data_IF_281980606440
#
_entry.id   IF_281980606440
#
_cell.length_a   1.000
_cell.length_b   1.000
_cell.length_c   1.000
_cell.angle_alpha   90.00
_cell.angle_beta   90.00
_cell.angle_gamma   90.00
#
_symmetry.space_group_name_H-M   'P 1'
#
loop_
_entity.id
_entity.type
_entity.pdbx_description
1 polymer ?
#
# COMPACT_ATOMS: atom_id res chain seq x y z
N UNK A 1 14.42 -1.17 -66.64
CA UNK A 1 13.25 -1.51 -66.86
C UNK A 1 11.98 -0.48 -66.15
N UNK A 2 11.18 0.23 -66.71
CA UNK A 2 10.26 1.39 -66.55
C UNK A 2 9.62 1.22 -65.37
N UNK A 3 9.61 2.53 -64.60
CA UNK A 3 8.86 3.75 -64.85
C UNK A 3 8.70 5.18 -64.23
N UNK A 4 9.62 5.95 -64.95
CA UNK A 4 8.52 7.46 -65.06
C UNK A 4 7.74 8.03 -63.86
N UNK A 5 8.17 9.11 -62.93
CA UNK A 5 7.15 9.95 -62.81
C UNK A 5 6.04 10.50 -62.92
N UNK A 6 5.23 11.08 -61.57
CA UNK A 6 4.23 12.28 -61.98
C UNK A 6 4.28 12.98 -60.21
N UNK A 7 4.38 14.14 -60.03
CA UNK A 7 3.07 15.27 -59.43
C UNK A 7 2.67 15.59 -60.26
N UNK A 8 1.63 16.13 -60.26
CA UNK A 8 1.28 17.43 -59.33
C UNK A 8 -0.40 17.87 -58.86
N UNK A 9 -0.38 18.76 -57.74
CA UNK A 9 -1.19 19.82 -58.24
C UNK A 9 -2.44 20.13 -57.09
N UNK A 10 -2.99 21.49 -57.10
CA UNK A 10 -4.16 21.31 -56.55
C UNK A 10 -4.68 21.66 -55.30
N UNK A 11 -4.75 22.73 -54.63
CA UNK A 11 -5.38 24.20 -54.61
C UNK A 11 -6.49 24.04 -53.93
N UNK A 12 -6.17 25.05 -52.43
CA UNK A 12 -7.36 25.95 -51.89
C UNK A 12 -9.09 25.30 -51.45
N UNK A 13 -9.57 26.19 -50.64
CA UNK A 13 -9.80 27.08 -50.37
C UNK A 13 -10.61 26.99 -48.79
N UNK A 14 -10.43 28.40 -48.62
CA UNK A 14 -11.08 28.76 -47.28
C UNK A 14 -12.47 29.05 -47.09
N UNK A 15 -12.57 28.42 -45.29
CA UNK A 15 -14.29 29.41 -44.44
C UNK A 15 -15.28 29.42 -45.04
N UNK A 16 -16.14 29.20 -43.92
CA UNK A 16 -17.21 30.58 -42.76
C UNK A 16 -17.46 29.78 -41.79
N UNK A 17 -17.47 30.79 -41.00
CA UNK A 17 -18.09 30.81 -39.95
C UNK A 17 -19.99 30.96 -39.99
N UNK A 18 -20.67 29.77 -39.26
CA UNK A 18 -22.24 30.00 -38.95
C UNK A 18 -22.52 30.24 -37.90
N UNK A 19 -22.59 31.36 -37.57
CA UNK A 19 -23.57 31.99 -36.22
C UNK A 19 -25.24 32.32 -36.73
N UNK A 20 -25.61 31.63 -34.95
CA UNK A 20 -26.78 31.72 -35.06
C UNK A 20 -27.29 32.41 -33.57
N UNK A 21 -28.60 33.46 -33.92
CA UNK A 21 -28.83 34.28 -32.75
C UNK A 21 -29.59 33.81 -32.08
N UNK A 22 -29.44 34.13 -30.95
CA UNK A 22 -30.34 34.75 -29.45
C UNK A 22 -31.68 34.36 -29.95
N UNK A 23 -32.66 33.60 -29.56
CA UNK A 23 -33.91 34.34 -28.96
C UNK A 23 -34.88 33.42 -27.40
N UNK A 24 -34.81 34.76 -26.86
CA UNK A 24 -35.31 34.19 -25.74
C UNK A 24 -36.76 33.82 -25.26
N UNK A 25 -36.80 33.13 -24.13
CA UNK A 25 -37.77 33.16 -23.21
C UNK A 25 -38.28 31.56 -22.61
N UNK A 26 -38.72 31.91 -21.38
CA UNK A 26 -38.09 31.06 -20.29
C UNK A 26 -38.49 29.33 -20.23
N UNK A 27 -38.11 28.83 -19.22
CA UNK A 27 -38.58 27.35 -18.97
C UNK A 27 -37.87 26.70 -17.50
N UNK A 28 -38.35 27.44 -16.53
CA UNK A 28 -37.85 27.08 -15.44
C UNK A 28 -37.83 25.72 -15.20
N UNK A 29 -36.80 25.15 -15.69
CA UNK A 29 -36.48 23.73 -15.23
C UNK A 29 -35.19 23.58 -14.30
N UNK A 30 -35.77 22.99 -12.83
CA UNK A 30 -34.79 23.03 -11.89
C UNK A 30 -34.24 21.73 -12.49
N UNK A 31 -32.12 21.84 -11.97
CA UNK A 31 -31.48 21.42 -12.38
C UNK A 31 -31.41 20.42 -10.88
N UNK A 32 -31.67 18.75 -11.06
CA UNK A 32 -31.62 18.32 -9.93
C UNK A 32 -30.27 17.71 -9.94
N UNK A 33 -29.22 18.02 -9.35
CA UNK A 33 -28.17 17.72 -9.07
C UNK A 33 -28.50 16.41 -8.79
N UNK A 34 -27.21 15.25 -9.43
CA UNK A 34 -27.51 13.71 -8.80
C UNK A 34 -26.42 14.15 -7.86
N UNK A 35 -27.12 14.34 -6.59
CA UNK A 35 -25.48 14.45 -5.46
C UNK A 35 -26.01 12.84 -4.95
N UNK A 36 -24.58 12.04 -5.12
CA UNK A 36 -24.72 10.62 -4.89
C UNK A 36 -24.70 10.82 -3.32
N UNK A 37 -26.07 10.08 -3.05
CA UNK A 37 -26.91 9.81 -1.45
C UNK A 37 -25.52 8.99 -1.04
N UNK A 38 -24.54 9.39 0.12
CA UNK A 38 -24.19 8.20 0.62
C UNK A 38 -25.04 7.54 1.70
N UNK A 39 -25.49 6.61 1.80
CA UNK A 39 -26.78 6.19 2.49
C UNK A 39 -26.22 6.03 3.42
N UNK A 40 -26.24 6.85 4.94
CA UNK A 40 -27.04 7.21 6.46
C UNK A 40 -27.65 6.56 6.88
N UNK A 41 -27.73 5.25 6.87
CA UNK A 41 -28.76 4.59 7.47
C UNK A 41 -28.04 4.97 9.19
N UNK A 42 -29.70 5.35 9.63
CA UNK A 42 -29.87 5.57 11.31
C UNK A 42 -29.48 4.22 11.67
N UNK A 43 -28.91 4.33 12.67
CA UNK A 43 -28.68 3.35 13.93
C UNK A 43 -29.71 3.33 14.35
N UNK A 44 -30.74 2.18 14.09
CA UNK A 44 -31.50 1.86 14.48
C UNK A 44 -31.48 1.70 16.11
N UNK A 45 -31.93 2.71 17.17
CA UNK A 45 -31.31 1.75 18.72
C UNK A 45 -32.53 0.58 18.76
N UNK A 46 -32.03 -0.04 19.01
CA UNK A 46 -32.83 -1.17 19.69
C UNK A 46 -32.61 -1.37 21.24
N UNK A 47 -33.38 -0.88 22.02
CA UNK A 47 -33.78 -1.02 23.13
C UNK A 47 -34.27 -3.35 23.49
N UNK A 48 -33.51 -3.47 23.68
CA UNK A 48 -33.30 -4.85 24.78
C UNK A 48 -32.54 -5.92 24.91
N UNK A 49 -31.13 -5.65 25.62
CA UNK A 49 -30.45 -6.73 25.93
C UNK A 49 -29.47 -5.93 26.29
N UNK A 50 -29.60 -5.32 28.07
CA UNK A 50 -28.46 -4.22 28.50
C UNK A 50 -27.69 -5.38 29.53
N UNK A 51 -27.12 -6.77 29.19
CA UNK A 51 -25.52 -6.98 29.51
C UNK A 51 -24.72 -7.61 28.88
N UNK A 52 -24.75 -7.80 27.87
CA UNK A 52 -23.68 -7.76 26.98
C UNK A 52 -22.92 -6.91 26.09
N UNK A 53 -23.39 -5.66 25.63
CA UNK A 53 -22.53 -4.94 25.22
C UNK A 53 -21.70 -3.58 26.37
N UNK A 54 -21.81 -3.88 27.59
CA UNK A 54 -21.03 -2.67 28.42
C UNK A 54 -19.53 -3.52 28.64
N UNK A 55 -19.67 -4.80 28.93
CA UNK A 55 -18.48 -5.65 28.79
C UNK A 55 -17.39 -5.53 27.49
N UNK A 56 -18.22 -5.59 26.52
CA UNK A 56 -17.08 -5.44 25.18
C UNK A 56 -16.78 -4.41 24.91
N UNK A 57 -16.78 -3.46 25.32
CA UNK A 57 -15.63 -2.05 25.54
C UNK A 57 -14.43 -2.05 25.95
N UNK A 58 -14.33 -2.97 27.35
CA UNK A 58 -12.88 -2.87 27.72
C UNK A 58 -12.22 -3.95 26.81
N UNK A 59 -12.48 -4.67 26.26
CA UNK A 59 -11.50 -5.94 25.62
C UNK A 59 -10.85 -5.33 24.56
N UNK A 60 -9.92 -5.55 24.35
CA UNK A 60 -9.18 -4.85 23.27
C UNK A 60 -9.56 -5.33 21.73
N UNK A 61 -9.43 -4.59 20.86
CA UNK A 61 -10.28 -5.46 19.59
C UNK A 61 -9.49 -6.40 18.52
N UNK A 62 -8.09 -6.54 18.95
CA UNK A 62 -7.18 -7.40 18.10
C UNK A 62 -7.58 -8.81 19.02
N UNK A 63 -7.81 -8.81 20.51
CA UNK A 63 -7.79 -9.87 21.04
C UNK A 63 -9.07 -11.03 20.84
N UNK A 64 -10.51 -10.65 20.92
CA UNK A 64 -11.13 -11.29 20.33
C UNK A 64 -11.93 -11.26 19.29
N UNK A 65 -12.92 -12.26 18.79
CA UNK A 65 -13.40 -12.43 17.43
C UNK A 65 -14.91 -12.17 17.71
N UNK A 66 -16.01 -10.81 17.23
CA UNK A 66 -17.06 -11.42 18.01
C UNK A 66 -18.13 -12.06 17.66
N UNK A 67 -18.83 -12.58 19.01
CA UNK A 67 -19.70 -13.30 18.88
C UNK A 67 -20.72 -13.67 17.85
N UNK A 68 -21.37 -12.79 16.90
CA UNK A 68 -22.43 -12.62 16.21
C UNK A 68 -21.47 -12.93 15.34
N UNK A 69 -20.20 -13.18 14.69
CA UNK A 69 -19.82 -12.96 13.66
C UNK A 69 -19.14 -14.74 13.23
N UNK A 70 -19.28 -15.65 14.57
CA UNK A 70 -19.15 -16.87 14.86
C UNK A 70 -20.42 -17.63 14.23
N UNK A 71 -20.11 -18.70 13.74
CA UNK A 71 -20.74 -19.86 12.94
C UNK A 71 -20.95 -20.52 14.13
N UNK A 72 -22.00 -21.99 13.58
CA UNK A 72 -22.31 -22.80 14.55
C UNK A 72 -21.13 -24.06 15.27
N UNK A 73 -19.83 -23.12 15.24
CA UNK A 73 -18.81 -23.89 16.17
C UNK A 73 -18.16 -24.97 15.68
N UNK A 74 -18.34 -25.65 14.47
CA UNK A 74 -17.82 -26.89 13.28
C UNK A 74 -17.64 -26.02 12.41
N UNK A 75 -16.39 -26.83 11.43
CA UNK A 75 -16.33 -26.39 9.59
C UNK A 75 -17.10 -27.04 8.88
N UNK A 76 -17.80 -26.31 8.19
CA UNK A 76 -19.07 -26.73 7.07
C UNK A 76 -17.81 -27.33 5.73
N UNK A 77 -16.86 -26.88 5.89
CA UNK A 77 -15.91 -27.36 4.44
C UNK A 77 -14.98 -28.14 4.71
N UNK A 78 -15.06 -29.20 4.11
CA UNK A 78 -14.29 -30.57 4.04
C UNK A 78 -12.58 -30.78 3.72
N UNK A 79 -11.77 -30.37 4.48
CA UNK A 79 -10.76 -29.94 4.14
C UNK A 79 -9.90 -30.97 3.51
N UNK A 80 -9.10 -30.96 2.75
CA UNK A 80 -8.16 -32.26 1.87
C UNK A 80 -7.35 -32.75 3.14
N UNK A 81 -6.13 -32.35 4.12
CA UNK A 81 -5.79 -32.83 4.54
C UNK A 81 -5.84 -31.77 6.21
N UNK A 82 -6.13 -32.29 7.20
CA UNK A 82 -6.34 -32.04 8.49
C UNK A 82 -5.10 -31.43 9.03
N UNK A 83 -4.00 -32.07 8.86
CA UNK A 83 -2.68 -31.21 9.53
C UNK A 83 -2.25 -29.62 9.24
N UNK A 84 -3.10 -29.53 7.81
CA UNK A 84 -2.77 -28.01 7.39
C UNK A 84 -3.81 -26.71 8.18
N UNK A 85 -4.66 -27.66 8.65
CA UNK A 85 -6.16 -27.06 9.43
C UNK A 85 -5.09 -26.05 11.07
N UNK A 86 -3.97 -26.96 11.68
CA UNK A 86 -3.34 -26.15 12.52
C UNK A 86 -2.30 -25.63 11.92
N UNK A 87 -2.65 -24.05 13.00
CA UNK A 87 -1.82 -23.06 12.40
C UNK A 87 -1.67 -22.22 13.94
N UNK A 88 -0.61 -21.99 14.70
CA UNK A 88 -0.61 -21.59 15.84
C UNK A 88 -0.15 -19.90 15.44
N UNK A 89 -0.74 -18.86 15.91
CA UNK A 89 -0.72 -17.43 15.47
C UNK A 89 -0.04 -16.57 17.23
N UNK A 90 0.73 -15.78 17.16
CA UNK A 90 1.11 -15.20 17.90
C UNK A 90 0.17 -14.27 18.69
N UNK A 91 -0.34 -14.24 20.13
CA UNK A 91 -1.05 -13.95 20.98
C UNK A 91 -0.44 -12.91 22.16
N UNK A 92 0.66 -12.83 22.27
CA UNK A 92 1.62 -12.52 23.46
C UNK A 92 2.08 -10.67 22.92
N UNK A 93 1.90 -9.71 23.45
CA UNK A 93 1.87 -8.67 23.30
C UNK A 93 3.32 -8.09 23.34
N UNK A 94 3.73 -8.84 24.51
CA UNK A 94 5.17 -8.24 24.17
C UNK A 94 6.42 -8.88 23.74
N UNK A 95 6.15 -10.01 22.72
CA UNK A 95 6.64 -10.22 21.40
C UNK A 95 6.68 -9.29 20.02
N UNK A 96 5.80 -8.58 20.18
CA UNK A 96 5.37 -7.72 18.98
C UNK A 96 5.77 -6.49 19.43
N UNK A 97 6.02 -6.15 20.75
CA UNK A 97 6.88 -4.89 21.16
C UNK A 97 8.40 -5.03 21.08
N UNK A 98 8.96 -6.49 21.39
CA UNK A 98 10.09 -6.56 21.26
C UNK A 98 10.24 -6.69 19.29
N UNK A 99 9.66 -6.89 18.20
CA UNK A 99 10.19 -6.52 17.14
C UNK A 99 10.06 -5.74 16.71
N UNK A 100 8.69 -4.79 17.18
CA UNK A 100 8.79 -3.41 17.03
C UNK A 100 10.34 -2.43 17.09
N UNK A 101 10.43 -2.83 18.63
CA UNK A 101 12.03 -2.15 19.13
C UNK A 101 13.53 -2.77 18.06
N UNK A 102 13.45 -4.13 17.87
CA UNK A 102 14.12 -4.11 16.67
C UNK A 102 14.12 -3.83 15.31
N UNK A 103 13.24 -3.25 14.98
CA UNK A 103 12.32 -2.75 13.54
C UNK A 103 12.98 -1.25 13.61
N UNK A 104 12.26 -0.57 14.35
CA UNK A 104 12.09 1.01 14.84
C UNK A 104 13.84 1.78 15.66
N UNK A 105 13.61 0.77 16.23
CA UNK A 105 15.13 0.88 17.90
C UNK A 105 14.21 1.22 18.88
N UNK A 106 15.36 1.81 19.68
CA UNK A 106 14.81 1.89 21.06
C UNK A 106 13.51 3.03 21.39
N UNK A 107 12.81 2.35 21.97
CA UNK A 107 11.24 3.14 22.55
C UNK A 107 10.40 3.12 20.68
N UNK A 108 10.40 2.01 20.30
CA UNK A 108 9.84 1.72 19.01
C UNK A 108 8.32 1.09 19.14
N UNK A 109 8.11 0.06 20.29
CA UNK A 109 6.82 0.31 20.57
C UNK A 109 5.48 1.44 20.98
N UNK A 110 6.62 1.92 21.38
CA UNK A 110 5.62 3.41 22.08
C UNK A 110 5.62 4.42 20.44
N UNK A 111 5.74 4.06 19.39
CA UNK A 111 5.24 4.52 17.87
C UNK A 111 4.10 4.68 17.62
N UNK A 112 3.42 3.79 18.17
CA UNK A 112 1.73 2.82 17.63
C UNK A 112 1.14 2.64 18.72
N UNK A 113 0.20 3.22 18.51
CA UNK A 113 -1.23 2.40 19.93
C UNK A 113 -1.08 0.80 20.10
N UNK A 114 -1.37 0.29 20.62
CA UNK A 114 -1.40 -1.24 20.93
C UNK A 114 -2.36 -1.50 19.68
N UNK A 115 -3.47 -0.85 19.73
CA UNK A 115 -4.51 -1.37 18.71
C UNK A 115 -4.03 -1.47 17.11
N UNK A 116 -3.43 -0.57 16.81
CA UNK A 116 -2.75 -0.51 15.67
C UNK A 116 -1.51 -1.01 15.17
N UNK A 117 -0.90 -1.47 16.34
CA UNK A 117 0.51 -2.32 16.10
C UNK A 117 -0.14 -3.82 16.01
N UNK A 118 -1.29 -4.04 16.69
CA UNK A 118 -2.09 -5.17 15.77
C UNK A 118 -2.49 -5.63 14.30
N UNK A 119 -2.96 -4.22 14.21
CA UNK A 119 -3.58 -4.23 12.86
C UNK A 119 -2.96 -4.15 12.23
N UNK A 120 -1.91 -3.50 11.81
CA UNK A 120 -0.14 -3.55 11.09
C UNK A 120 0.02 -4.72 10.63
N UNK A 121 0.02 -5.65 11.92
CA UNK A 121 0.76 -6.59 11.54
C UNK A 121 -0.07 -8.15 11.04
N UNK A 122 -1.49 -7.50 11.32
CA UNK A 122 -2.93 -8.47 10.65
C UNK A 122 -2.72 -8.83 9.65
N UNK A 123 -2.71 -9.65 8.73
CA UNK A 123 -2.68 -10.41 7.54
C UNK A 123 -4.37 -10.68 7.13
N UNK A 124 -5.08 -10.15 6.05
CA UNK A 124 -6.38 -10.12 5.55
C UNK A 124 -6.78 -11.92 5.51
N UNK A 125 -5.82 -12.53 5.40
CA UNK A 125 -6.07 -14.01 5.91
C UNK A 125 -6.43 -15.26 6.78
N UNK A 126 -6.03 -13.68 8.27
CA UNK A 126 -6.35 -14.57 9.33
C UNK A 126 -7.49 -14.39 10.14
N UNK A 127 -8.60 -15.48 10.43
CA UNK A 127 -9.32 -15.15 10.93
C UNK A 127 -10.84 -14.93 9.99
N UNK A 128 -10.56 -15.16 8.72
CA UNK A 128 -11.17 -14.61 7.62
C UNK A 128 -11.83 -12.75 7.45
N UNK A 129 -10.58 -12.42 8.27
CA UNK A 129 -10.51 -10.64 7.76
C UNK A 129 -11.66 -9.95 9.23
N UNK A 130 -12.37 -10.95 9.95
CA UNK A 130 -13.06 -10.37 11.14
C UNK A 130 -12.57 -9.60 11.52
N UNK A 131 -11.23 -9.89 12.12
CA UNK A 131 -10.63 -8.88 13.06
C UNK A 131 -9.91 -8.10 11.95
N UNK A 132 -9.44 -6.44 12.17
CA UNK A 132 -8.57 -5.40 11.36
C UNK A 132 -7.52 -5.99 10.77
N UNK A 133 -7.26 -5.67 9.77
CA UNK A 133 -6.31 -6.04 8.77
C UNK A 133 -5.31 -4.92 7.48
N UNK A 134 -4.43 -5.18 7.42
CA UNK A 134 -3.38 -4.53 7.37
C UNK A 134 -3.37 -3.98 5.87
N UNK A 135 -4.37 -4.59 5.20
CA UNK A 135 -4.05 -4.04 3.08
C UNK A 135 -4.08 -2.27 3.07
N UNK A 136 -4.81 -1.61 3.73
CA UNK A 136 -5.00 -0.61 3.22
C UNK A 136 -4.09 0.58 3.89
N UNK A 137 -3.15 0.29 5.31
CA UNK A 137 -1.76 0.65 5.54
C UNK A 137 -0.96 0.41 4.57
N UNK A 138 -1.09 -1.22 4.19
CA UNK A 138 -0.36 -1.13 3.41
C UNK A 138 0.09 -0.62 1.90
N UNK A 139 -1.20 -0.21 1.21
CA UNK A 139 -1.24 0.58 0.41
C UNK A 139 -0.71 1.90 0.32
N UNK A 140 -0.89 2.62 1.81
CA UNK A 140 -0.96 3.64 1.71
C UNK A 140 1.02 3.92 2.04
N UNK A 141 1.31 3.08 2.61
CA UNK A 141 2.91 2.72 3.22
C UNK A 141 4.20 2.52 1.56
N UNK A 142 3.34 1.79 0.82
CA UNK A 142 3.88 1.19 -0.41
C UNK A 142 4.16 2.47 -0.76
N UNK A 143 3.31 3.93 -0.93
CA UNK A 143 3.36 5.07 -1.91
C UNK A 143 4.74 6.08 -0.96
N UNK A 144 4.58 5.64 0.16
CA UNK A 144 5.83 6.23 1.14
C UNK A 144 7.14 5.86 0.78
N UNK A 145 7.26 4.57 0.93
CA UNK A 145 8.36 3.96 0.58
C UNK A 145 8.99 4.08 -0.85
N UNK A 146 8.42 3.80 -1.92
CA UNK A 146 8.40 4.11 -3.54
C UNK A 146 8.69 5.79 -3.56
N UNK A 147 8.11 6.58 -2.76
CA UNK A 147 8.55 7.81 -2.55
C UNK A 147 9.86 8.03 -2.26
N UNK A 148 9.93 7.52 -1.29
CA UNK A 148 11.46 7.87 -0.27
C UNK A 148 12.66 7.40 -0.75
N UNK A 149 12.71 5.83 -1.85
CA UNK A 149 13.69 5.12 -2.52
C UNK A 149 13.85 6.23 -3.80
N UNK A 150 12.84 6.77 -4.73
CA UNK A 150 13.21 7.81 -5.43
C UNK A 150 13.73 9.08 -5.14
N UNK A 151 13.47 9.48 -3.98
CA UNK A 151 14.28 10.45 -3.24
C UNK A 151 15.51 10.10 -3.20
N UNK A 152 15.86 9.31 -2.71
CA UNK A 152 17.29 8.83 -2.32
C UNK A 152 18.13 8.27 -3.46
N UNK A 153 17.53 7.90 -4.63
CA UNK A 153 18.18 8.12 -5.89
C UNK A 153 18.69 9.50 -6.53
N UNK A 154 17.34 10.45 -6.67
CA UNK A 154 17.55 11.95 -6.90
C UNK A 154 18.81 12.63 -5.96
N UNK A 155 18.88 12.30 -4.76
CA UNK A 155 19.98 13.36 -4.16
C UNK A 155 20.89 12.54 -4.33
N UNK A 156 21.55 11.11 -3.77
CA UNK A 156 22.63 10.28 -3.86
C UNK A 156 23.43 10.65 -5.23
N UNK A 157 24.97 10.90 -4.69
CA UNK A 157 25.78 10.91 -6.26
C UNK A 157 26.05 9.54 -6.75
N UNK A 158 25.58 9.73 -8.33
CA UNK A 158 25.90 8.59 -8.87
C UNK A 158 27.70 8.58 -9.45
N UNK A 159 28.05 7.30 -9.05
CA UNK A 159 29.48 7.40 -9.29
C UNK A 159 29.87 6.98 -11.02
N UNK A 160 29.91 7.76 -11.82
CA UNK A 160 30.60 7.08 -13.59
C UNK A 160 29.71 6.69 -14.00
N UNK A 161 28.66 7.69 -14.61
CA UNK A 161 27.47 7.08 -15.79
C UNK A 161 28.37 8.01 -16.86
N UNK A 162 28.73 6.88 -18.01
CA UNK A 162 28.64 7.69 -19.36
C UNK A 162 27.57 8.10 -19.78
N UNK A 163 27.37 9.53 -20.40
CA UNK A 163 26.73 9.86 -21.08
C UNK A 163 26.22 9.13 -22.52
N UNK A 164 24.71 9.43 -22.33
CA UNK A 164 24.17 8.14 -23.11
C UNK A 164 23.95 8.65 -24.65
N UNK A 165 24.61 8.10 -25.40
CA UNK A 165 24.77 9.00 -27.29
C UNK A 165 23.44 8.77 -27.76
N UNK A 166 22.85 9.95 -28.57
CA UNK A 166 21.74 9.57 -29.22
C UNK A 166 22.11 9.87 -30.52
N UNK A 167 21.34 8.39 -30.82
CA UNK A 167 21.63 8.34 -32.18
C UNK A 167 20.85 9.59 -33.44
N UNK A 168 20.59 10.22 -33.08
CA UNK A 168 20.66 11.53 -33.70
C UNK A 168 21.20 12.62 -33.68
N UNK A 169 22.46 12.55 -33.04
CA UNK A 169 23.38 13.70 -32.30
C UNK A 169 23.10 14.52 -31.91
N UNK A 170 21.84 14.62 -30.94
CA UNK A 170 21.11 16.00 -30.16
C UNK A 170 21.92 15.92 -29.31
N UNK A 171 22.27 17.09 -28.52
CA UNK A 171 22.84 17.50 -27.45
C UNK A 171 21.80 17.71 -26.37
N UNK A 172 21.56 17.08 -25.33
CA UNK A 172 20.41 17.13 -24.52
C UNK A 172 20.66 18.34 -23.49
N UNK A 173 19.84 18.94 -23.26
CA UNK A 173 19.51 20.41 -22.31
C UNK A 173 20.32 20.08 -20.46
N UNK A 174 21.39 20.73 -20.72
CA UNK A 174 21.94 20.61 -18.98
C UNK A 174 21.58 21.44 -18.12
N UNK A 175 20.81 20.93 -17.04
CA UNK A 175 20.30 21.96 -16.33
C UNK A 175 20.95 20.59 -15.15
N UNK A 176 21.01 21.77 -13.44
CA UNK A 176 21.38 20.67 -12.64
C UNK A 176 19.80 20.36 -12.22
N UNK A 177 18.73 20.66 -11.89
CA UNK A 177 18.02 20.12 -11.71
C UNK A 177 17.22 18.74 -12.72
N UNK A 178 18.07 18.48 -13.56
CA UNK A 178 17.19 17.31 -14.29
C UNK A 178 18.78 16.75 -14.29
N UNK A 179 19.21 17.39 -14.21
CA UNK A 179 20.60 15.73 -13.86
C UNK A 179 20.54 15.32 -12.48
N UNK A 180 19.49 15.46 -11.75
CA UNK A 180 19.34 14.69 -10.98
C UNK A 180 18.13 13.92 -10.91
N UNK A 181 17.08 14.20 -12.01
CA UNK A 181 16.17 13.11 -12.92
C UNK A 181 16.63 12.12 -13.51
N UNK A 182 17.92 12.32 -13.94
CA UNK A 182 18.72 11.59 -15.12
C UNK A 182 18.85 10.08 -14.29
N UNK A 183 19.59 10.40 -13.07
CA UNK A 183 19.30 9.23 -12.13
C UNK A 183 18.28 8.08 -12.25
N UNK A 184 17.16 8.38 -12.32
CA UNK A 184 16.40 7.42 -12.57
C UNK A 184 16.15 6.67 -13.73
N UNK A 185 17.10 7.16 -14.91
CA UNK A 185 17.46 6.15 -16.29
C UNK A 185 18.38 4.99 -15.64
N UNK A 186 19.34 4.99 -14.55
CA UNK A 186 20.25 3.99 -14.54
C UNK A 186 19.65 3.13 -13.36
N UNK A 187 19.06 3.93 -12.13
CA UNK A 187 18.52 3.21 -11.60
C UNK A 187 17.10 3.55 -10.93
N UNK A 188 16.37 2.30 -10.45
CA UNK A 188 14.89 2.40 -10.62
C UNK A 188 14.50 2.69 -8.87
N UNK A 189 13.57 3.07 -8.54
CA UNK A 189 12.93 2.69 -7.62
C UNK A 189 12.60 1.28 -6.78
N UNK A 190 12.37 0.70 -7.85
CA UNK A 190 12.07 -0.75 -7.62
C UNK A 190 13.76 -1.94 -7.77
N UNK A 191 14.39 -1.41 -8.04
CA UNK A 191 16.19 -2.26 -7.95
C UNK A 191 16.31 -1.72 -6.49
N UNK A 192 15.91 -1.33 -5.63
CA UNK A 192 16.06 -0.75 -4.28
C UNK A 192 14.87 -1.44 -3.41
N UNK A 193 13.53 -1.49 -3.59
CA UNK A 193 12.49 -2.46 -3.33
C UNK A 193 12.08 -3.48 -4.23
N UNK A 194 13.39 -4.19 -3.68
CA UNK A 194 12.67 -5.71 -4.42
C UNK A 194 12.36 -6.44 -2.78
N UNK A 195 11.27 -6.73 -3.53
CA UNK A 195 10.50 -8.05 -2.71
C UNK A 195 10.90 -9.21 -1.85
N UNK A 196 11.91 -9.42 -2.37
CA UNK A 196 12.83 -10.71 -1.55
C UNK A 196 13.80 -9.67 -0.87
N UNK A 197 14.65 -8.27 -0.93
CA UNK A 197 15.42 -8.06 0.06
C UNK A 197 14.21 -7.39 1.10
N UNK A 198 13.14 -6.87 1.05
CA UNK A 198 11.94 -6.21 2.02
C UNK A 198 11.89 -7.75 2.87
N UNK A 199 11.45 -8.40 2.07
CA UNK A 199 10.98 -9.76 3.02
C UNK A 199 11.96 -10.34 3.92
N UNK A 200 13.37 -10.43 3.29
CA UNK A 200 14.18 -10.66 4.03
C UNK A 200 14.85 -9.62 5.47
N UNK A 201 14.61 -8.89 5.20
CA UNK A 201 14.87 -7.63 5.87
C UNK A 201 13.26 -7.61 7.42
N UNK A 202 12.31 -8.24 7.27
CA UNK A 202 11.17 -8.38 8.03
C UNK A 202 11.29 -9.78 8.66
N UNK A 203 11.96 -11.06 7.98
CA UNK A 203 12.59 -11.96 8.95
C UNK A 203 13.51 -11.51 9.43
N UNK A 204 14.67 -10.57 9.30
CA UNK A 204 15.79 -10.49 10.28
C UNK A 204 15.04 -9.94 11.71
N UNK A 205 14.32 -8.94 11.37
CA UNK A 205 13.71 -8.01 12.48
C UNK A 205 12.67 -9.13 13.77
N UNK A 206 12.32 -9.82 12.95
CA UNK A 206 11.47 -11.50 13.56
C UNK A 206 9.92 -11.02 13.11
N UNK A 207 10.09 -10.28 12.04
CA UNK A 207 8.18 -10.37 11.75
C UNK A 207 7.77 -11.27 11.26
N UNK A 208 8.47 -12.40 10.88
CA UNK A 208 7.86 -14.37 10.79
C UNK A 208 6.83 -14.57 11.43
N UNK A 209 7.77 -14.04 12.89
CA UNK A 209 6.75 -14.91 14.57
C UNK A 209 5.87 -14.35 14.69
N UNK A 210 5.57 -13.02 14.55
CA UNK A 210 4.61 -11.98 14.95
C UNK A 210 3.74 -12.40 13.96
N UNK A 211 3.22 -11.96 12.64
CA UNK A 211 2.53 -11.97 11.44
C UNK A 211 1.32 -12.81 12.05
N UNK A 212 0.00 -11.90 12.02
CA UNK A 212 -0.95 -13.00 12.05
C UNK A 212 -1.57 -13.56 10.90
N UNK A 213 -1.13 -14.59 10.67
CA UNK A 213 -2.16 -15.23 9.14
C UNK A 213 -2.11 -16.12 8.68
N UNK A 214 -2.99 -16.73 7.74
CA UNK A 214 -3.02 -18.04 7.50
C UNK A 214 -2.41 -18.70 6.13
N UNK A 215 -1.10 -19.55 6.38
CA UNK A 215 -0.60 -20.32 5.58
C UNK A 215 -1.90 -21.01 4.62
N UNK A 216 -1.33 -21.25 3.31
CA UNK A 216 -2.00 -21.96 2.67
C UNK A 216 -2.16 -23.54 2.78
N UNK A 217 -0.54 -23.99 2.84
CA UNK A 217 0.45 -24.94 2.64
C UNK A 217 1.01 -24.89 4.26
N UNK A 218 1.03 -25.04 5.72
CA UNK A 218 2.02 -24.42 6.49
C UNK A 218 3.32 -25.49 6.55
N UNK A 219 3.12 -26.64 5.84
CA UNK A 219 5.02 -27.22 5.45
C UNK A 219 5.20 -26.83 4.26
N UNK A 220 4.91 -25.39 3.99
CA UNK A 220 5.48 -24.58 2.85
C UNK A 220 5.24 -23.41 2.32
N UNK A 221 6.10 -22.41 3.61
CA UNK A 221 5.26 -21.12 3.81
C UNK A 221 5.71 -20.51 2.62
N UNK A 222 6.40 -20.72 1.98
CA UNK A 222 7.24 -19.40 0.85
C UNK A 222 6.20 -19.97 -0.18
N UNK A 223 5.78 -21.51 -0.63
CA UNK A 223 4.46 -21.21 -1.46
C UNK A 223 3.30 -21.35 -1.32
N UNK A 224 3.44 -20.57 0.06
CA UNK A 224 1.77 -20.25 0.85
C UNK A 224 2.24 -18.68 0.66
N UNK A 225 2.94 -17.84 0.22
CA UNK A 225 3.53 -16.37 -0.70
C UNK A 225 3.52 -15.76 0.92
N UNK A 226 4.58 -16.30 1.86
CA UNK A 226 5.06 -15.97 2.94
C UNK A 226 5.72 -14.20 2.80
N UNK A 227 6.63 -14.21 1.73
CA UNK A 227 7.50 -13.30 1.17
C UNK A 227 5.81 -11.72 0.93
N UNK A 228 4.92 -12.05 0.34
CA UNK A 228 4.09 -11.18 -0.32
C UNK A 228 3.14 -10.40 1.52
N UNK A 229 3.07 -11.69 2.41
CA UNK A 229 2.30 -11.13 3.78
C UNK A 229 3.20 -10.32 4.63
N UNK A 230 5.00 -10.45 4.32
CA UNK A 230 5.81 -9.95 4.98
C UNK A 230 5.93 -8.43 4.14
N UNK A 231 6.16 -8.27 3.09
CA UNK A 231 6.09 -7.19 2.14
C UNK A 231 5.11 -6.55 2.87
N UNK A 232 3.66 -6.76 3.07
CA UNK A 232 2.04 -6.02 2.98
C UNK A 232 2.55 -6.00 4.23
N UNK A 233 2.91 -6.39 5.16
CA UNK A 233 3.19 -5.96 7.02
C UNK A 233 3.77 -4.82 7.08
N UNK A 234 5.19 -5.02 6.81
CA UNK A 234 5.97 -3.80 6.75
C UNK A 234 5.56 -2.46 6.24
N UNK A 235 5.16 -2.70 4.35
CA UNK A 235 4.41 -1.65 3.84
C UNK A 235 3.20 -1.15 4.96
N UNK A 236 2.88 -1.92 6.08
CA UNK A 236 1.44 -1.33 6.52
C UNK A 236 2.05 -0.30 7.94
N UNK A 237 2.83 -1.06 8.75
CA UNK A 237 3.58 -0.17 9.87
C UNK A 237 4.05 0.95 9.29
N UNK A 238 4.86 1.22 8.19
CA UNK A 238 5.12 2.97 7.65
C UNK A 238 3.76 3.56 7.28
N UNK A 239 2.49 2.74 6.93
CA UNK A 239 1.40 3.53 6.63
C UNK A 239 0.98 4.25 7.49
N UNK A 240 1.00 3.30 8.88
CA UNK A 240 0.12 3.60 10.48
C UNK A 240 1.19 4.47 11.14
N UNK A 241 2.64 4.58 10.25
CA UNK A 241 3.21 6.04 11.57
C UNK A 241 3.07 6.86 10.76
N UNK A 242 2.73 7.37 9.79
CA UNK A 242 2.83 8.27 8.56
C UNK A 242 1.13 8.89 8.95
N UNK A 243 0.47 8.31 9.20
CA UNK A 243 -1.06 8.32 9.53
C UNK A 243 -0.87 8.90 10.72
N UNK A 244 -0.26 8.66 12.04
CA UNK A 244 -0.24 8.68 13.27
C UNK A 244 0.81 10.04 13.55
N UNK A 245 1.90 9.92 13.36
CA UNK A 245 3.11 11.10 13.49
C UNK A 245 3.29 12.02 12.10
N UNK A 246 2.48 11.75 11.14
CA UNK A 246 2.82 12.59 9.78
C UNK A 246 3.98 11.95 8.85
N UNK A 247 4.44 12.47 7.75
CA UNK A 247 4.87 12.31 6.29
C UNK A 247 6.45 12.46 6.81
N UNK A 248 7.30 13.71 8.02
CA UNK A 248 8.62 13.66 7.86
C UNK A 248 8.64 12.38 8.81
N UNK A 249 8.14 12.32 9.80
CA UNK A 249 8.65 11.06 11.28
C UNK A 249 9.06 9.99 9.82
N UNK A 250 7.80 9.52 9.11
CA UNK A 250 7.63 8.10 8.46
C UNK A 250 8.85 8.34 7.43
N UNK A 251 8.84 8.98 6.52
CA UNK A 251 10.25 9.15 5.78
C UNK A 251 11.15 9.34 6.43
N UNK A 252 11.75 9.31 7.87
CA UNK A 252 12.92 9.47 8.59
C UNK A 252 13.34 8.22 8.88
N UNK A 253 11.84 7.37 9.23
CA UNK A 253 12.11 6.03 9.86
C UNK A 253 12.69 5.05 8.72
N UNK A 254 11.50 5.60 7.32
CA UNK A 254 12.31 4.64 6.26
C UNK A 254 13.44 4.64 5.93
N UNK A 255 13.89 6.25 5.62
CA UNK A 255 15.45 6.18 5.11
C UNK A 255 16.41 5.67 6.34
N UNK A 256 16.40 5.87 8.08
CA UNK A 256 17.29 5.16 8.99
C UNK A 256 17.21 3.62 8.79
N UNK A 257 15.86 2.83 9.29
CA UNK A 257 15.51 2.08 9.19
C UNK A 257 15.30 0.52 7.80
N UNK A 258 14.57 1.07 7.02
CA UNK A 258 14.52 0.55 5.78
C UNK A 258 15.43 0.13 4.58
N UNK A 259 15.84 1.57 3.98
CA UNK A 259 16.30 1.62 2.68
C UNK A 259 17.59 1.36 3.41
N UNK A 260 18.55 1.93 4.26
CA UNK A 260 19.79 1.67 4.90
C UNK A 260 20.48 0.49 5.11
N UNK A 261 19.28 -0.63 5.31
CA UNK A 261 19.59 -2.19 5.63
C UNK A 261 19.64 -2.76 4.46
N UNK A 262 18.56 -2.38 3.28
CA UNK A 262 18.01 -2.65 1.69
C UNK A 262 19.01 -2.19 0.29
N UNK A 263 20.10 -1.45 1.18
CA UNK A 263 21.56 -0.61 0.23
C UNK A 263 20.60 -0.06 -0.87
N UNK A 264 20.14 1.46 -0.36
CA UNK A 264 19.66 2.38 -1.25
C UNK A 264 21.00 3.17 -1.34
#
# INVERSE_FOLDING_TARGET
MAANSSLPGFSTTYKVLRQFRSSSLPISRQLVSPVRQLSCSPARRSDASGGAAAEQHERPRWSYTPERMKGPGFSINVVKDPRRTVWSVNEDPDRLDAMYNRLLGQNGERMLPDEIKWLAVTHKSFDYGRRGFNTRLAYFGRQILALEATRSILVNPLTGEAPIEDPHGREPFQHPALANVDKLNSRQPQDIIQKEKIARLAVDVGLSEVVRWKPRLPENLEASGLTVVLNTALFAIVGAISLQHGAEVAGRVVRDKILRRVGA
#
